data_IF_213644072458
#
_entry.id   IF_213644072458
#
_cell.length_a   1.000
_cell.length_b   1.000
_cell.length_c   1.000
_cell.angle_alpha   90.00
_cell.angle_beta   90.00
_cell.angle_gamma   90.00
#
_symmetry.space_group_name_H-M   'P 1'
#
loop_
_entity.id
_entity.type
_entity.pdbx_description
1 polymer ?
#
# COMPACT_ATOMS: atom_id res chain seq x y z
N UNK A 1 3.21 11.60 11.83
CA UNK A 1 1.52 12.12 10.61
C UNK A 1 0.72 11.91 11.51
N UNK A 2 -0.14 12.55 12.14
CA UNK A 2 -1.22 12.68 13.03
C UNK A 2 -2.16 12.57 12.14
N UNK A 3 -3.39 11.34 11.92
CA UNK A 3 -4.49 11.23 10.72
C UNK A 3 -5.75 11.46 11.87
N UNK A 4 -6.82 12.64 11.59
CA UNK A 4 -7.91 12.36 11.58
C UNK A 4 -8.57 11.45 10.86
N UNK A 5 -9.87 10.99 10.88
CA UNK A 5 -10.50 9.71 10.91
C UNK A 5 -11.10 10.39 9.12
N UNK A 6 -11.44 11.70 9.31
CA UNK A 6 -11.49 12.41 7.72
C UNK A 6 -9.84 11.80 6.75
N UNK A 7 -9.26 12.39 7.42
CA UNK A 7 -8.00 12.10 6.75
C UNK A 7 -7.40 11.23 5.88
N UNK A 8 -8.56 10.00 7.09
CA UNK A 8 -7.99 8.43 7.02
C UNK A 8 -9.11 7.58 6.09
N UNK A 9 -10.19 8.29 5.88
CA UNK A 9 -11.22 7.96 5.07
C UNK A 9 -11.04 8.45 3.58
N UNK A 10 -10.55 9.92 3.09
CA UNK A 10 -10.10 10.44 1.76
C UNK A 10 -8.48 9.57 1.32
N UNK A 11 -8.01 9.36 2.35
CA UNK A 11 -6.64 8.43 1.81
C UNK A 11 -7.32 7.11 1.37
N UNK A 12 -8.13 6.41 1.77
CA UNK A 12 -8.65 5.07 1.67
C UNK A 12 -9.53 5.12 0.43
N UNK A 13 -10.21 5.95 0.37
CA UNK A 13 -10.96 6.62 -1.00
C UNK A 13 -10.42 6.42 -2.00
N UNK A 14 -9.04 7.33 -1.75
CA UNK A 14 -8.07 8.12 -2.85
C UNK A 14 -7.40 6.64 -3.48
N UNK A 15 -6.55 5.20 -2.43
CA UNK A 15 -6.17 4.09 -2.97
C UNK A 15 -7.03 3.45 -3.23
N UNK A 16 -8.13 2.94 -3.50
CA UNK A 16 -8.78 2.14 -3.69
C UNK A 16 -9.33 1.84 -5.10
N UNK A 17 -8.92 2.56 -6.04
CA UNK A 17 -8.84 2.61 -7.45
C UNK A 17 -7.11 2.16 -8.16
N UNK A 18 -6.15 2.38 -7.16
CA UNK A 18 -4.80 1.78 -7.27
C UNK A 18 -4.98 0.44 -6.90
N UNK A 19 -5.66 0.86 -6.23
CA UNK A 19 -5.83 -1.38 -5.27
C UNK A 19 -6.31 -2.22 -6.11
N UNK A 20 -7.93 -1.36 -7.06
CA UNK A 20 -8.54 -2.24 -8.09
C UNK A 20 -7.41 -2.65 -9.28
N UNK A 21 -6.66 -1.76 -9.34
CA UNK A 21 -5.90 -1.38 -10.91
C UNK A 21 -4.81 -2.58 -10.77
N UNK A 22 -4.45 -2.80 -9.70
CA UNK A 22 -3.14 -3.57 -9.25
C UNK A 22 -4.01 -5.02 -9.18
N UNK A 23 -5.27 -5.48 -8.48
CA UNK A 23 -5.67 -6.26 -8.72
C UNK A 23 -6.07 -7.11 -10.42
N UNK A 24 -6.53 -6.48 -11.10
CA UNK A 24 -6.90 -6.80 -12.56
C UNK A 24 -5.73 -6.85 -12.97
N UNK A 25 -4.49 -6.35 -13.00
CA UNK A 25 -3.59 -5.90 -14.07
C UNK A 25 -2.05 -6.76 -13.31
N UNK A 26 -2.12 -6.73 -12.28
CA UNK A 26 -0.54 -7.43 -11.48
C UNK A 26 -0.92 -8.52 -11.16
N UNK A 27 0.17 -9.73 -10.61
CA UNK A 27 0.29 -10.64 -9.86
C UNK A 27 0.17 -10.14 -7.83
N UNK A 28 -0.32 -10.94 -7.37
CA UNK A 28 -0.39 -10.73 -5.91
C UNK A 28 0.82 -10.28 -5.38
N UNK A 29 2.54 -10.81 -5.81
CA UNK A 29 3.54 -10.04 -5.19
C UNK A 29 3.82 -8.25 -5.72
N UNK A 30 3.43 -7.46 -6.15
CA UNK A 30 3.67 -6.42 -7.23
C UNK A 30 2.40 -5.62 -6.07
N UNK A 31 3.61 -4.68 -5.46
CA UNK A 31 3.05 -3.56 -4.71
C UNK A 31 3.46 -2.31 -5.86
N UNK A 32 2.53 -1.29 -5.20
CA UNK A 32 2.78 0.43 -5.81
C UNK A 32 3.44 0.77 -4.36
N UNK A 33 4.72 1.60 -4.89
CA UNK A 33 4.99 3.03 -3.99
C UNK A 33 4.33 4.19 -4.69
N UNK A 34 3.57 5.04 -3.50
CA UNK A 34 2.87 6.81 -4.04
C UNK A 34 3.97 7.42 -3.75
N UNK A 35 4.51 8.28 -4.25
CA UNK A 35 5.47 9.77 -3.66
C UNK A 35 4.44 11.04 -4.56
N UNK A 36 4.70 11.81 -4.47
CA UNK A 36 4.07 13.23 -5.15
C UNK A 36 4.15 13.61 -5.94
N UNK A 37 5.51 13.22 -6.70
CA UNK A 37 5.71 13.47 -7.88
C UNK A 37 6.31 12.18 -8.80
N UNK A 38 5.88 11.04 -7.97
CA UNK A 38 6.50 9.43 -8.40
C UNK A 38 5.81 8.57 -8.21
N UNK A 39 5.01 7.24 -9.14
CA UNK A 39 5.14 6.32 -8.75
C UNK A 39 5.60 5.09 -9.11
N UNK A 40 5.88 4.01 -8.04
CA UNK A 40 6.65 2.88 -8.99
C UNK A 40 5.90 1.34 -8.30
N UNK A 41 5.79 0.85 -9.37
CA UNK A 41 5.65 -0.73 -9.19
C UNK A 41 6.93 -1.44 -8.51
N UNK A 42 6.85 -2.54 -7.70
CA UNK A 42 8.10 -3.28 -6.88
C UNK A 42 7.12 -4.79 -6.96
N UNK A 43 8.42 -5.41 -7.23
CA UNK A 43 7.69 -7.40 -6.92
C UNK A 43 8.58 -7.32 -5.66
N UNK A 44 7.81 -7.97 -5.18
CA UNK A 44 8.72 -9.06 -4.00
C UNK A 44 8.85 -9.95 -4.54
N UNK A 45 10.67 -10.94 -4.01
CA UNK A 45 10.54 -11.95 -4.32
C UNK A 45 10.73 -13.02 -3.16
N UNK A 46 10.69 -12.72 -1.71
CA UNK A 46 9.96 -12.75 -0.59
C UNK A 46 9.78 -12.02 0.40
N UNK A 47 8.80 -12.71 0.79
CA UNK A 47 8.13 -12.11 1.84
C UNK A 47 7.81 -13.25 3.23
N UNK A 48 7.92 -12.89 4.68
CA UNK A 48 7.36 -13.82 5.28
C UNK A 48 7.09 -12.52 6.27
N UNK A 49 6.01 -13.19 7.40
CA UNK A 49 5.63 -12.15 8.96
C UNK A 49 6.17 -12.73 10.08
N UNK A 50 6.95 -11.79 10.53
CA UNK A 50 7.72 -12.13 11.90
C UNK A 50 7.19 -10.83 13.02
N UNK A 51 6.56 -11.48 13.44
CA UNK A 51 6.06 -10.42 14.79
C UNK A 51 6.70 -10.57 16.32
N UNK A 52 7.57 -11.32 16.37
CA UNK A 52 8.20 -11.68 17.31
C UNK A 52 8.82 -10.36 18.49
N UNK A 53 9.34 -9.45 17.38
CA UNK A 53 9.80 -8.32 18.15
C UNK A 53 9.47 -6.53 17.70
N UNK A 54 7.46 -7.18 17.83
CA UNK A 54 7.03 -5.88 17.11
C UNK A 54 7.02 -5.21 19.23
N UNK A 55 7.14 -3.91 19.17
CA UNK A 55 6.88 -3.27 20.21
C UNK A 55 5.62 -2.57 20.14
N UNK A 56 4.94 -2.32 21.09
CA UNK A 56 3.58 -1.59 20.73
C UNK A 56 3.79 -0.10 20.70
#
# INVERSE_FOLDING_TARGET
MHLNEQKQKEFETSARPLVKWLNENCHPHVFALVEPGRIALVEGVYATQVLDYIED
#
